data_IF_039424312762
#
_entry.id   IF_039424312762
#
_cell.length_a   1.000
_cell.length_b   1.000
_cell.length_c   1.000
_cell.angle_alpha   90.00
_cell.angle_beta   90.00
_cell.angle_gamma   90.00
#
_symmetry.space_group_name_H-M   'P 1'
#
loop_
_entity.id
_entity.type
_entity.pdbx_description
1 polymer ?
#
# COMPACT_ATOMS: atom_id res chain seq x y z
N UNK A 1 -0.17 14.05 5.96
CA UNK A 1 -0.58 12.69 5.36
C UNK A 1 -0.93 12.95 3.32
N UNK A 2 -1.17 13.99 4.04
CA UNK A 2 -1.35 14.61 1.91
C UNK A 2 0.43 14.77 1.39
N UNK A 3 0.92 15.51 2.11
CA UNK A 3 2.26 15.74 1.51
C UNK A 3 3.20 14.14 1.70
N UNK A 4 3.06 13.62 2.45
CA UNK A 4 3.42 12.66 2.75
C UNK A 4 3.63 11.43 1.69
N UNK A 5 2.73 11.30 0.55
CA UNK A 5 2.47 10.44 -0.72
C UNK A 5 3.85 10.99 -1.23
N UNK A 6 3.89 12.06 -1.28
CA UNK A 6 5.16 12.90 -2.91
C UNK A 6 6.30 12.34 -1.92
N UNK A 7 6.69 12.31 -0.68
CA UNK A 7 7.82 11.94 -0.09
C UNK A 7 7.73 10.61 -0.09
N UNK A 8 7.14 9.92 -0.02
CA UNK A 8 7.31 8.22 0.31
C UNK A 8 7.77 7.57 -1.65
N UNK A 9 6.71 8.40 -2.67
CA UNK A 9 7.10 8.36 -3.76
C UNK A 9 7.83 8.74 -4.68
N UNK A 10 8.68 9.72 -3.78
CA UNK A 10 9.78 10.55 -4.47
C UNK A 10 11.28 9.23 -4.33
N UNK A 11 12.51 10.13 -4.78
CA UNK A 11 13.39 9.83 -4.37
C UNK A 11 14.37 10.50 -3.01
N UNK A 12 15.65 9.99 -2.68
CA UNK A 12 15.99 10.76 -1.90
C UNK A 12 17.52 11.95 -3.07
N UNK A 13 17.23 13.08 -2.11
CA UNK A 13 17.69 14.28 -2.87
C UNK A 13 18.44 15.19 -2.38
N UNK A 14 19.86 14.86 -1.84
CA UNK A 14 20.81 15.52 -1.42
C UNK A 14 20.87 16.91 -1.23
N UNK A 15 20.50 17.43 -2.20
CA UNK A 15 20.30 18.67 -2.81
C UNK A 15 19.28 19.69 -2.71
N UNK A 16 17.98 18.81 -1.76
CA UNK A 16 16.43 20.16 -1.49
C UNK A 16 16.77 20.20 -0.26
N UNK A 17 16.43 21.31 0.30
CA UNK A 17 16.17 21.62 1.46
C UNK A 17 15.00 20.70 2.32
N UNK A 18 14.64 19.46 1.82
CA UNK A 18 13.82 18.28 2.35
C UNK A 18 14.56 17.47 2.73
N UNK A 19 15.97 17.30 1.59
CA UNK A 19 16.51 15.45 1.78
C UNK A 19 15.99 14.75 0.39
N UNK A 20 14.67 15.05 0.07
CA UNK A 20 14.07 14.36 -0.84
C UNK A 20 13.36 14.70 -2.09
N UNK A 21 13.88 14.07 -3.15
CA UNK A 21 12.49 14.52 -4.56
C UNK A 21 10.88 14.45 -3.83
N UNK A 22 10.09 15.47 -4.16
CA UNK A 22 8.84 15.59 -4.07
C UNK A 22 8.05 15.83 -5.26
N UNK A 23 7.68 14.96 -5.68
CA UNK A 23 6.88 14.86 -7.10
C UNK A 23 5.75 15.36 -6.51
N UNK A 24 4.71 16.44 -7.22
CA UNK A 24 3.37 16.88 -6.95
C UNK A 24 2.64 15.52 -7.14
N UNK A 25 1.87 14.82 -6.67
CA UNK A 25 0.67 13.95 -6.49
C UNK A 25 -0.03 14.62 -5.32
N UNK A 26 -1.31 15.14 -6.19
CA UNK A 26 -2.47 15.66 -5.47
C UNK A 26 -3.34 14.22 -4.76
N UNK A 27 -3.21 14.49 -3.72
CA UNK A 27 -4.15 13.97 -2.72
C UNK A 27 -4.62 14.38 -1.73
N UNK A 28 -6.21 14.00 -2.01
CA UNK A 28 -6.98 14.83 -0.93
C UNK A 28 -7.07 13.24 0.42
N UNK A 29 -7.50 13.33 1.82
CA UNK A 29 -7.33 12.28 2.66
C UNK A 29 -8.49 12.31 3.82
N UNK A 30 -9.05 12.14 3.81
CA UNK A 30 -9.75 11.88 4.88
C UNK A 30 -9.46 10.63 6.38
N UNK A 31 -9.45 11.02 7.58
CA UNK A 31 -8.80 9.91 8.58
C UNK A 31 -9.87 10.40 9.74
N UNK A 32 -10.78 8.97 9.57
CA UNK A 32 -11.88 8.78 10.91
C UNK A 32 -10.84 7.87 11.76
N UNK A 33 -11.66 7.84 12.62
CA UNK A 33 -11.63 6.97 14.42
C UNK A 33 -13.01 6.14 13.59
N UNK A 34 -12.80 4.83 13.65
CA UNK A 34 -13.96 3.63 13.68
C UNK A 34 -13.70 2.61 14.35
N UNK A 35 -15.13 1.95 15.20
CA UNK A 35 -14.94 0.52 16.07
C UNK A 35 -14.25 -0.38 15.39
N UNK A 36 -13.33 -0.78 15.10
CA UNK A 36 -12.60 -2.22 14.86
C UNK A 36 -11.65 -2.09 16.23
N UNK A 37 -11.16 -3.49 16.03
CA UNK A 37 -9.77 -3.90 16.67
C UNK A 37 -8.88 -3.11 16.49
N UNK A 38 -8.35 -3.96 14.97
CA UNK A 38 -7.73 -3.87 14.20
C UNK A 38 -7.64 -3.59 13.11
N UNK A 39 -6.81 -2.56 12.06
CA UNK A 39 -6.71 -2.32 10.83
C UNK A 39 -7.30 -0.96 10.22
N UNK A 40 -6.80 -0.03 9.13
CA UNK A 40 -7.15 0.61 8.94
C UNK A 40 -7.39 0.22 7.54
N UNK A 41 -8.82 0.31 6.84
CA UNK A 41 -9.24 0.54 6.11
C UNK A 41 -9.85 1.44 4.66
N UNK A 42 -9.40 1.57 4.20
CA UNK A 42 -9.00 2.52 2.97
C UNK A 42 -9.79 2.73 1.69
N UNK A 43 -10.73 3.49 1.50
CA UNK A 43 -11.20 3.93 0.30
C UNK A 43 -10.09 4.51 -0.51
N UNK A 44 -10.08 3.88 -1.72
CA UNK A 44 -8.80 4.81 -2.90
C UNK A 44 -9.78 4.80 -3.73
N UNK A 45 -9.71 6.24 -4.61
CA UNK A 45 -10.28 6.88 -6.09
C UNK A 45 -8.85 7.18 -6.82
N UNK A 46 -8.39 6.76 -7.74
CA UNK A 46 -7.62 7.22 -8.41
C UNK A 46 -7.76 7.48 -9.68
N UNK A 47 -7.06 8.79 -10.52
CA UNK A 47 -6.77 9.17 -11.73
C UNK A 47 -5.22 8.79 -12.07
N UNK A 48 -5.27 8.46 -13.40
CA UNK A 48 -4.23 7.98 -13.99
C UNK A 48 -3.45 9.52 -15.35
N UNK A 49 -2.13 9.96 -15.14
CA UNK A 49 -2.07 10.40 -15.94
C UNK A 49 -1.69 10.52 -17.50
N UNK A 50 -1.23 8.85 -17.70
CA UNK A 50 -1.54 8.42 -18.94
C UNK A 50 -2.96 7.94 -19.10
N UNK A 51 -3.47 8.27 -20.55
CA UNK A 51 -4.46 7.65 -21.33
C UNK A 51 -4.35 6.51 -22.30
N UNK A 52 -5.31 5.87 -22.66
CA UNK A 52 -6.10 5.54 -21.55
C UNK A 52 -5.73 5.08 -20.57
N UNK A 53 -6.43 4.93 -19.38
CA UNK A 53 -6.06 4.61 -18.19
C UNK A 53 -6.33 3.33 -18.27
N UNK A 54 -5.67 2.16 -17.45
CA UNK A 54 -5.37 0.41 -17.43
C UNK A 54 -7.02 0.62 -17.04
N UNK A 55 -7.19 -1.12 -17.40
CA UNK A 55 -8.71 -1.31 -16.64
C UNK A 55 -8.25 -1.96 -15.28
N UNK A 56 -9.23 -2.05 -14.77
CA UNK A 56 -9.06 -2.89 -13.06
C UNK A 56 -8.62 -4.29 -13.21
N UNK A 57 -8.40 -5.17 -14.13
CA UNK A 57 -8.18 -6.44 -14.57
C UNK A 57 -6.90 -6.24 -14.52
N UNK A 58 -5.88 -4.96 -15.49
CA UNK A 58 -4.51 -4.77 -15.47
C UNK A 58 -3.69 -4.14 -14.17
N UNK A 59 -4.47 -3.47 -13.43
CA UNK A 59 -4.55 -2.94 -12.05
C UNK A 59 -4.49 -4.02 -10.74
N UNK A 60 -5.19 -5.03 -10.91
CA UNK A 60 -5.45 -5.85 -9.84
C UNK A 60 -4.22 -6.84 -10.53
N UNK A 61 -3.71 -7.40 -11.58
CA UNK A 61 -2.39 -7.66 -12.15
C UNK A 61 -1.36 -7.01 -11.63
N UNK A 62 -1.27 -6.21 -11.66
CA UNK A 62 0.19 -5.40 -11.18
C UNK A 62 0.30 -5.28 -9.67
N UNK A 63 -0.91 -5.33 -8.75
CA UNK A 63 -0.97 -5.24 -7.83
C UNK A 63 -0.56 -6.41 -7.18
N UNK A 64 -1.00 -7.69 -7.73
CA UNK A 64 -0.99 -9.05 -7.51
C UNK A 64 0.64 -9.48 -7.90
N UNK A 65 1.24 -9.07 -8.96
CA UNK A 65 2.47 -9.56 -9.21
C UNK A 65 3.41 -8.48 -8.65
N UNK A 66 3.43 -7.39 -7.62
CA UNK A 66 3.84 -6.99 -6.90
C UNK A 66 5.15 -7.71 -5.98
N UNK A 67 6.51 -7.78 -5.93
CA UNK A 67 7.61 -7.53 -5.12
C UNK A 67 8.15 -6.56 -4.78
N UNK A 68 8.76 -7.41 -3.47
CA UNK A 68 9.35 -5.45 -2.67
C UNK A 68 10.63 -5.97 -2.01
N UNK A 69 11.82 -5.45 -2.26
CA UNK A 69 13.43 -5.66 -1.48
C UNK A 69 13.03 -6.33 -0.74
N UNK A 70 12.33 -6.63 0.56
CA UNK A 70 12.79 -7.52 1.87
C UNK A 70 11.91 -8.67 1.56
N UNK A 71 11.67 -9.11 0.61
CA UNK A 71 11.54 -10.23 -0.64
C UNK A 71 12.30 -11.14 -1.16
N UNK A 72 12.68 -10.06 -1.99
CA UNK A 72 14.20 -10.82 -2.95
C UNK A 72 15.76 -10.83 -1.87
N UNK A 73 15.31 -10.24 -0.72
CA UNK A 73 16.20 -9.89 0.44
C UNK A 73 16.16 -11.36 0.88
N UNK A 74 15.00 -12.55 1.19
CA UNK A 74 14.33 -13.03 1.95
C UNK A 74 14.33 -13.20 3.68
N UNK A 75 14.24 -11.59 3.94
CA UNK A 75 13.92 -11.33 5.27
C UNK A 75 12.86 -12.21 6.24
N UNK A 76 13.50 -12.96 7.13
CA UNK A 76 12.68 -13.58 8.19
C UNK A 76 11.23 -13.37 8.13
N UNK A 77 11.08 -12.03 8.23
CA UNK A 77 9.51 -11.47 8.75
C UNK A 77 8.80 -11.32 7.35
N UNK A 78 9.42 -11.19 6.20
CA UNK A 78 9.09 -10.64 4.92
C UNK A 78 7.64 -11.56 4.27
N UNK A 79 6.02 -10.87 3.79
CA UNK A 79 5.48 -11.87 3.81
C UNK A 79 5.78 -12.42 2.34
N UNK A 80 5.43 -13.73 2.21
CA UNK A 80 5.06 -14.34 1.14
C UNK A 80 4.55 -13.49 -0.53
N UNK A 81 3.85 -12.85 -0.11
CA UNK A 81 2.81 -12.01 -0.94
C UNK A 81 2.46 -10.88 0.02
N UNK A 82 2.65 -9.98 -0.85
CA UNK A 82 2.73 -8.25 0.08
C UNK A 82 1.13 -7.83 0.06
N UNK A 83 0.85 -8.34 -1.20
CA UNK A 83 -0.26 -7.35 -1.73
C UNK A 83 -1.56 -8.56 -2.16
N UNK A 84 -2.39 -8.81 -1.09
CA UNK A 84 -3.28 -9.85 -1.73
C UNK A 84 -5.04 -9.17 -2.00
N UNK A 85 -5.01 -9.77 -3.80
CA UNK A 85 -5.78 -8.91 -4.31
C UNK A 85 -7.27 -10.28 -3.82
N UNK A 86 -7.93 -9.37 -3.26
CA UNK A 86 -9.47 -10.73 -3.43
C UNK A 86 -11.00 -10.10 -3.96
N UNK A 87 -11.03 -11.35 -4.20
CA UNK A 87 -12.00 -10.89 -5.27
C UNK A 87 -13.74 -11.10 -5.17
N UNK A 88 -13.85 -11.41 -3.86
CA UNK A 88 -15.28 -11.28 -3.32
C UNK A 88 -15.83 -10.14 -2.94
N UNK A 89 -16.87 -9.65 -3.29
CA UNK A 89 -17.24 -8.28 -3.36
C UNK A 89 -17.56 -7.76 -2.08
N UNK A 90 -17.44 -8.40 -1.07
CA UNK A 90 -17.97 -8.02 0.30
C UNK A 90 -16.29 -7.77 1.12
N UNK A 91 -15.32 -8.00 0.53
CA UNK A 91 -13.67 -8.58 0.60
C UNK A 91 -12.90 -6.55 0.16
N UNK A 92 -11.88 -6.19 0.86
CA UNK A 92 -11.56 -6.63 2.71
C UNK A 92 -12.45 -6.18 3.49
N UNK A 93 -12.69 -7.06 4.53
CA UNK A 93 -12.73 -7.08 5.85
C UNK A 93 -12.00 -6.44 6.90
N UNK A 94 -11.70 -6.10 7.96
CA UNK A 94 -10.83 -5.70 9.07
C UNK A 94 -10.77 -7.50 10.15
N UNK A 95 -11.82 -7.81 10.46
CA UNK A 95 -12.00 -8.77 11.06
C UNK A 95 -11.41 -9.95 10.55
N UNK A 96 -11.62 -10.25 9.05
CA UNK A 96 -11.36 -11.05 7.95
C UNK A 96 -9.93 -11.42 7.13
N UNK A 97 -9.61 -9.87 7.12
CA UNK A 97 -8.34 -10.10 6.48
C UNK A 97 -6.97 -9.45 6.85
N UNK A 98 -7.10 -8.33 8.21
CA UNK A 98 -5.79 -7.54 8.63
C UNK A 98 -4.51 -8.52 9.23
N UNK A 99 -5.08 -10.01 9.10
CA UNK A 99 -3.98 -11.11 9.58
C UNK A 99 -3.62 -12.00 8.38
N UNK A 100 -3.50 -11.45 7.24
CA UNK A 100 -3.28 -12.27 6.19
C UNK A 100 -1.35 -11.94 5.89
N UNK A 101 -1.06 -12.89 5.55
CA UNK A 101 0.52 -12.81 5.69
C UNK A 101 0.88 -12.86 7.12
N UNK A 102 0.21 -13.13 8.37
CA UNK A 102 0.41 -12.59 9.53
C UNK A 102 0.61 -11.27 9.95
N UNK A 103 -0.42 -11.04 9.31
CA UNK A 103 -0.59 -8.82 8.92
C UNK A 103 0.72 -7.75 8.37
N UNK A 104 1.31 -8.49 8.13
CA UNK A 104 2.26 -7.94 6.71
C UNK A 104 1.82 -8.09 5.37
N UNK A 105 0.92 -8.35 4.91
CA UNK A 105 0.36 -7.91 3.71
C UNK A 105 -1.11 -6.70 3.67
N UNK A 106 -0.79 -6.09 2.35
CA UNK A 106 -2.02 -5.17 2.39
C UNK A 106 -2.85 -6.31 1.47
N UNK A 107 -4.26 -6.04 1.80
CA UNK A 107 -5.30 -6.49 1.16
C UNK A 107 -5.86 -5.73 0.61
N UNK A 108 -5.89 -6.06 -0.78
CA UNK A 108 -6.92 -5.15 -1.43
C UNK A 108 -8.01 -5.73 -2.17
N UNK A 109 -9.13 -5.09 -2.49
CA UNK A 109 -10.17 -5.71 -2.63
C UNK A 109 -10.93 -4.92 -3.50
N UNK A 110 -12.66 -4.84 -4.33
CA UNK A 110 -13.28 -4.17 -4.98
C UNK A 110 -12.63 -3.14 -5.88
N UNK A 111 -11.43 -3.90 -6.76
CA UNK A 111 -10.93 -2.86 -7.63
C UNK A 111 -11.72 -2.89 -8.73
N UNK A 112 -12.38 -1.71 -9.16
CA UNK A 112 -13.53 -1.38 -10.30
C UNK A 112 -13.21 -0.21 -11.08
N UNK A 113 -13.79 0.17 -12.51
CA UNK A 113 -14.25 1.32 -12.79
C UNK A 113 -14.75 2.40 -12.19
N UNK A 114 -14.50 3.30 -12.48
CA UNK A 114 -15.33 4.68 -11.25
C UNK A 114 -16.00 5.00 -12.95
N UNK A 115 -17.78 4.58 -12.57
CA UNK A 115 -19.04 4.33 -13.64
C UNK A 115 -19.24 6.14 -13.80
N UNK A 116 -18.97 6.97 -12.62
CA UNK A 116 -18.99 8.34 -12.87
C UNK A 116 -18.19 9.36 -13.50
N UNK A 117 -17.29 8.26 -13.77
CA UNK A 117 -16.38 9.22 -14.89
C UNK A 117 -15.20 10.51 -14.08
N UNK A 118 -15.42 10.44 -12.93
CA UNK A 118 -14.36 11.33 -11.92
C UNK A 118 -13.23 10.87 -11.60
N UNK A 119 -13.40 9.65 -11.32
CA UNK A 119 -12.08 8.67 -11.43
C UNK A 119 -11.87 8.10 -12.23
N UNK A 120 -10.67 7.18 -12.92
CA UNK A 120 -10.47 5.95 -13.16
C UNK A 120 -10.86 4.65 -12.60
N UNK A 121 -10.25 4.51 -11.27
CA UNK A 121 -10.65 3.75 -10.74
C UNK A 121 -10.91 3.84 -9.08
N UNK A 122 -11.34 2.74 -8.95
CA UNK A 122 -11.97 2.68 -6.87
C UNK A 122 -11.53 1.39 -6.67
N UNK A 123 -10.99 1.64 -5.48
CA UNK A 123 -10.68 0.49 -4.95
C UNK A 123 -10.75 0.23 -3.49
N UNK A 124 -10.96 -0.36 -2.54
CA UNK A 124 -10.68 -0.66 -0.80
C UNK A 124 -9.35 -1.43 -0.73
N UNK A 125 -8.63 -0.59 0.28
CA UNK A 125 -6.83 -1.85 0.67
C UNK A 125 -7.55 -1.40 2.19
N UNK A 126 -6.89 -2.33 2.91
CA UNK A 126 -6.90 -2.96 3.97
C UNK A 126 -5.22 -3.40 4.70
N UNK A 127 -5.08 -2.52 5.50
CA UNK A 127 -3.62 -3.01 6.00
C UNK A 127 -3.57 -2.95 7.88
N UNK A 128 -3.01 -3.69 8.31
CA UNK A 128 -2.46 -4.11 9.70
C UNK A 128 -2.02 -3.04 10.13
N UNK A 129 -2.33 -2.18 11.20
CA UNK A 129 -2.15 -0.85 11.86
C UNK A 129 -0.89 -0.97 13.25
N UNK A 130 -0.62 -2.19 13.56
CA UNK A 130 0.02 -2.41 14.28
C UNK A 130 0.81 -3.43 14.37
N UNK A 131 0.90 -4.69 13.49
CA UNK A 131 2.00 -5.00 12.64
C UNK A 131 2.61 -4.36 11.78
N UNK A 132 1.98 -4.31 10.39
CA UNK A 132 2.35 -3.50 8.81
C UNK A 132 2.65 -1.94 9.34
N UNK A 133 1.76 -1.75 9.73
CA UNK A 133 2.22 0.07 10.24
C UNK A 133 2.80 0.62 11.54
N UNK A 134 3.35 -0.41 12.39
CA UNK A 134 3.98 0.15 13.29
C UNK A 134 5.36 -1.11 13.63
N UNK A 135 5.13 -2.16 14.91
CA UNK A 135 6.33 -2.96 15.60
C UNK A 135 6.73 -3.97 14.13
N UNK A 136 5.78 -4.55 13.08
CA UNK A 136 6.06 -5.41 12.74
C UNK A 136 7.35 -4.93 10.92
N UNK A 137 6.67 -3.30 10.88
CA UNK A 137 7.79 -3.01 9.45
C UNK A 137 9.01 -2.55 10.39
N UNK A 138 9.35 -2.16 11.95
CA UNK A 138 10.24 -1.62 12.46
C UNK A 138 11.46 -2.82 12.43
N UNK A 139 10.63 -4.17 12.81
CA UNK A 139 11.50 -5.59 12.55
C UNK A 139 11.77 -5.67 11.04
N UNK A 140 10.77 -5.35 10.18
CA UNK A 140 11.36 -6.12 8.69
C UNK A 140 12.29 -4.33 8.37
N UNK A 141 12.64 -3.66 8.93
CA UNK A 141 13.02 -3.15 8.57
C UNK A 141 15.01 -2.72 9.23
N UNK A 142 15.00 -3.42 10.50
CA UNK A 142 15.85 -4.20 11.10
C UNK A 142 16.74 -5.29 10.69
N UNK A 143 15.58 -6.33 9.76
CA UNK A 143 16.18 -7.28 8.89
C UNK A 143 16.68 -7.06 7.40
N UNK A 144 16.16 -5.50 7.03
CA UNK A 144 16.86 -5.61 5.63
C UNK A 144 18.07 -4.98 5.87
N UNK A 145 18.46 -3.86 6.84
CA UNK A 145 19.40 -3.72 7.27
C UNK A 145 20.59 -4.49 7.73
N UNK A 146 20.35 -5.37 8.20
CA UNK A 146 21.33 -6.42 8.38
C UNK A 146 21.35 -7.35 6.97
N UNK A 147 20.72 -7.49 5.83
CA UNK A 147 20.84 -8.29 5.01
C UNK A 147 21.27 -7.16 3.99
N UNK A 148 21.43 -6.24 4.34
CA UNK A 148 22.24 -5.24 3.21
C UNK A 148 23.31 -4.79 3.75
N UNK A 149 24.17 -5.47 4.59
CA UNK A 149 25.10 -5.06 5.46
C UNK A 149 25.13 -3.84 6.08
N UNK A 150 24.35 -2.70 6.40
CA UNK A 150 24.27 -1.37 6.92
C UNK A 150 24.29 -1.61 8.35
N UNK A 151 24.10 -2.76 9.33
CA UNK A 151 24.53 -2.54 10.64
C UNK A 151 25.16 -3.84 11.06
#
# INVERSE_FOLDING_TARGET
MEWETSKILGGVDATSESGFDMPTVPVSVHCNRVPVLDGHLISLSLSFASQPAPSPEEVSAALQSYVCEVQELSCPSAPKQVIVVLKQADRPQPRLDRMKENGYAVSVGRVRKDETGVFDIKMTVLVHNTILGAAGSSLLIAEYCVAKNLL
#
